data_IF_391137735712
#
_entry.id   IF_391137735712
#
_cell.length_a   1.000
_cell.length_b   1.000
_cell.length_c   1.000
_cell.angle_alpha   90.00
_cell.angle_beta   90.00
_cell.angle_gamma   90.00
#
_symmetry.space_group_name_H-M   'P 1'
#
loop_
_entity.id
_entity.type
_entity.pdbx_description
1 polymer ?
#
# COMPACT_ATOMS: atom_id res chain seq x y z
N UNK A 1 -62.95 13.55 -8.08
CA UNK A 1 -61.86 13.24 -7.07
C UNK A 1 -60.72 13.40 -7.97
N UNK A 2 -59.81 14.17 -8.84
CA UNK A 2 -58.94 14.00 -9.75
C UNK A 2 -57.89 13.59 -8.87
N UNK A 3 -57.97 12.05 -9.71
CA UNK A 3 -56.17 11.58 -9.37
C UNK A 3 -55.17 11.99 -9.38
N UNK A 4 -54.33 12.29 -8.99
CA UNK A 4 -52.91 13.09 -8.69
C UNK A 4 -51.92 11.61 -9.16
N UNK A 5 -52.14 11.75 -10.74
CA UNK A 5 -50.77 10.57 -11.10
C UNK A 5 -49.59 11.21 -10.12
N UNK A 6 -49.12 10.43 -9.82
CA UNK A 6 -47.67 10.58 -9.36
C UNK A 6 -46.59 10.35 -10.60
N UNK A 7 -45.82 10.96 -10.90
CA UNK A 7 -44.75 10.94 -11.84
C UNK A 7 -44.03 9.79 -11.64
N UNK A 8 -43.52 8.86 -12.38
CA UNK A 8 -42.56 7.54 -12.05
C UNK A 8 -41.34 8.08 -11.70
N UNK A 9 -40.66 8.09 -10.18
CA UNK A 9 -39.13 8.19 -10.50
C UNK A 9 -38.17 7.68 -12.13
N UNK A 10 -38.67 6.93 -12.73
CA UNK A 10 -38.66 6.09 -13.66
C UNK A 10 -38.77 7.10 -14.77
N UNK A 11 -39.72 7.76 -14.95
CA UNK A 11 -39.93 8.98 -16.17
C UNK A 11 -38.72 10.22 -16.75
N UNK A 12 -37.84 10.09 -15.89
CA UNK A 12 -36.97 10.86 -16.30
C UNK A 12 -35.71 10.32 -17.79
N UNK A 13 -35.86 8.63 -17.93
CA UNK A 13 -35.80 7.26 -18.45
C UNK A 13 -36.81 7.56 -20.00
N UNK A 14 -37.52 8.25 -19.92
CA UNK A 14 -38.95 8.55 -21.02
C UNK A 14 -38.76 9.19 -21.70
N UNK A 15 -37.51 9.97 -21.45
CA UNK A 15 -37.25 11.16 -22.26
C UNK A 15 -36.31 10.64 -23.57
N UNK A 16 -37.49 11.43 -24.93
CA UNK A 16 -37.14 10.56 -26.03
C UNK A 16 -36.00 11.35 -26.73
N UNK A 17 -35.14 12.31 -26.16
CA UNK A 17 -33.97 12.72 -26.78
C UNK A 17 -33.32 12.37 -25.67
N UNK A 18 -32.15 11.31 -26.23
CA UNK A 18 -30.63 11.35 -25.26
C UNK A 18 -29.81 12.83 -25.12
N UNK A 19 -29.18 13.19 -23.94
CA UNK A 19 -28.55 14.10 -23.34
C UNK A 19 -27.26 14.11 -25.05
N UNK A 20 -26.45 15.67 -24.94
CA UNK A 20 -25.73 15.76 -25.48
C UNK A 20 -24.43 14.78 -25.17
N UNK A 21 -23.63 14.30 -25.93
CA UNK A 21 -22.50 13.43 -26.07
C UNK A 21 -21.30 14.23 -26.65
N UNK A 22 -20.07 13.87 -25.68
CA UNK A 22 -18.99 14.44 -25.96
C UNK A 22 -17.74 13.43 -26.22
N UNK A 23 -17.24 13.20 -27.32
CA UNK A 23 -15.89 12.02 -27.20
C UNK A 23 -14.61 13.25 -26.67
N UNK A 24 -14.00 12.07 -25.50
CA UNK A 24 -13.05 12.51 -24.49
C UNK A 24 -12.25 11.48 -25.03
N UNK A 25 -11.26 11.93 -24.97
CA UNK A 25 -10.14 10.82 -25.59
C UNK A 25 -8.60 12.08 -24.54
N UNK A 26 -7.75 10.66 -23.54
CA UNK A 26 -7.01 11.38 -22.81
C UNK A 26 -5.50 10.54 -23.15
N UNK A 27 -4.38 10.57 -23.43
CA UNK A 27 -3.49 9.93 -23.90
C UNK A 27 -2.77 9.81 -21.74
N UNK A 28 -2.58 8.60 -21.93
CA UNK A 28 -2.56 8.52 -20.43
C UNK A 28 -1.36 7.75 -20.15
N UNK A 29 -0.61 8.01 -19.68
CA UNK A 29 1.10 7.28 -19.25
C UNK A 29 1.19 6.07 -19.14
N UNK A 30 1.80 5.48 -20.18
CA UNK A 30 1.95 4.23 -20.24
C UNK A 30 3.93 3.17 -19.87
N UNK A 31 4.24 4.55 -19.21
CA UNK A 31 5.84 4.14 -18.73
C UNK A 31 5.61 3.04 -18.25
N UNK A 32 6.10 1.91 -18.48
CA UNK A 32 6.45 0.04 -17.70
C UNK A 32 8.11 0.09 -17.30
N UNK A 33 7.72 -0.08 -16.14
CA UNK A 33 9.20 -0.61 -15.34
C UNK A 33 10.06 -1.33 -16.02
N UNK A 34 9.26 -2.46 -16.74
CA UNK A 34 10.20 -3.62 -17.66
C UNK A 34 10.06 -4.84 -17.21
N UNK A 35 11.20 -5.20 -16.93
CA UNK A 35 11.69 -6.44 -16.44
C UNK A 35 11.95 -6.29 -14.60
N UNK A 36 11.10 -6.68 -13.99
CA UNK A 36 10.44 -6.66 -12.24
C UNK A 36 12.28 -7.53 -11.87
N UNK A 37 12.19 -8.20 -11.96
CA UNK A 37 13.38 -8.71 -11.46
C UNK A 37 14.57 -7.82 -11.53
N UNK A 38 14.63 -7.24 -12.62
CA UNK A 38 16.05 -6.44 -13.09
C UNK A 38 15.83 -4.88 -12.22
N UNK A 39 15.00 -4.77 -12.25
CA UNK A 39 14.39 -3.28 -11.26
C UNK A 39 14.40 -3.23 -10.14
N UNK A 40 14.23 -4.73 -9.13
CA UNK A 40 14.31 -4.31 -8.10
C UNK A 40 16.08 -5.09 -8.02
N UNK A 41 16.44 -5.83 -8.57
CA UNK A 41 18.23 -5.73 -8.36
C UNK A 41 18.92 -4.37 -8.44
N UNK A 42 18.64 -3.89 -9.27
CA UNK A 42 19.02 -2.23 -9.31
C UNK A 42 18.89 -1.59 -8.08
N UNK A 43 17.83 -1.50 -7.48
CA UNK A 43 17.13 -0.96 -5.90
C UNK A 43 18.57 -1.64 -4.91
N UNK A 44 17.96 -2.96 -4.86
CA UNK A 44 18.83 -3.69 -4.30
C UNK A 44 20.67 -3.65 -4.22
N UNK A 45 21.63 -3.77 -5.20
CA UNK A 45 22.50 -3.04 -5.55
C UNK A 45 23.22 -1.73 -5.15
N UNK A 46 21.83 -0.91 -4.51
CA UNK A 46 22.64 0.71 -4.00
C UNK A 46 23.28 0.10 -2.63
N UNK A 47 24.24 1.05 -2.56
CA UNK A 47 25.10 0.43 -1.34
C UNK A 47 24.44 0.75 -0.04
N UNK A 48 23.61 1.89 -0.38
CA UNK A 48 22.74 2.14 1.13
C UNK A 48 21.70 0.86 1.51
N UNK A 49 21.21 0.19 0.85
CA UNK A 49 20.17 -0.88 0.62
C UNK A 49 21.05 -1.74 0.84
N UNK A 50 21.99 -2.55 -0.03
CA UNK A 50 23.09 -3.56 0.18
C UNK A 50 23.09 -3.85 1.33
N UNK A 51 24.07 -2.85 2.08
CA UNK A 51 24.67 -2.99 3.37
C UNK A 51 23.69 -3.05 4.66
N UNK A 52 22.43 -3.49 4.25
CA UNK A 52 21.73 -3.43 5.55
C UNK A 52 21.13 -4.78 5.42
N UNK A 53 21.80 -5.68 4.61
CA UNK A 53 21.26 -7.20 4.25
C UNK A 53 22.61 -8.18 4.44
N UNK A 54 22.85 -8.80 5.58
CA UNK A 54 24.03 -9.97 5.45
C UNK A 54 23.81 -11.27 5.39
N UNK A 55 24.81 -12.07 5.70
CA UNK A 55 24.85 -13.80 5.94
C UNK A 55 24.15 -13.59 7.16
N UNK A 56 22.63 -14.59 6.79
CA UNK A 56 21.96 -14.84 7.78
C UNK A 56 20.72 -14.03 8.75
N UNK A 57 21.20 -12.71 7.82
CA UNK A 57 19.94 -11.73 8.31
C UNK A 57 18.65 -12.19 8.09
N UNK A 58 17.71 -12.60 9.09
CA UNK A 58 16.49 -12.62 8.87
C UNK A 58 15.46 -11.54 8.02
N UNK A 59 15.13 -11.57 6.97
CA UNK A 59 14.08 -10.15 6.62
C UNK A 59 12.88 -11.25 6.66
N UNK A 60 11.88 -9.91 6.87
CA UNK A 60 10.63 -10.11 6.91
C UNK A 60 10.33 -9.19 5.65
N UNK A 61 9.48 -9.72 4.46
CA UNK A 61 9.12 -8.71 3.97
C UNK A 61 7.30 -9.03 4.09
N UNK A 62 6.68 -7.50 3.86
CA UNK A 62 5.43 -7.28 4.09
C UNK A 62 4.56 -7.40 2.72
N UNK A 63 3.51 -8.08 2.65
CA UNK A 63 2.51 -8.28 1.62
C UNK A 63 0.82 -7.43 2.06
N UNK A 64 0.61 -6.50 1.23
CA UNK A 64 -0.49 -5.68 1.60
C UNK A 64 -1.79 -6.19 1.09
N UNK A 65 -2.99 -5.98 1.70
CA UNK A 65 -4.67 -6.52 0.73
C UNK A 65 -4.97 -5.19 -0.71
N UNK A 66 -3.65 -5.00 -1.07
CA UNK A 66 -4.07 -4.00 -2.28
C UNK A 66 -3.35 -4.46 -3.65
N UNK A 67 -4.29 -5.29 -4.62
CA UNK A 67 -3.31 -5.77 -5.78
C UNK A 67 -2.55 -4.57 -6.23
N UNK A 68 -1.18 -4.58 -6.71
CA UNK A 68 -0.75 -3.61 -7.90
C UNK A 68 -0.26 -4.86 -9.00
N UNK A 69 0.33 -4.29 -9.82
CA UNK A 69 0.09 -4.88 -11.25
C UNK A 69 1.54 -5.74 -10.66
N UNK A 70 1.51 -6.86 -10.94
CA UNK A 70 2.79 -7.79 -10.80
C UNK A 70 3.05 -8.05 -9.42
N UNK A 71 2.39 -7.69 -8.27
CA UNK A 71 2.88 -8.10 -6.82
C UNK A 71 3.83 -9.04 -6.53
N UNK A 72 3.43 -10.43 -7.23
CA UNK A 72 4.41 -11.46 -6.84
C UNK A 72 5.63 -11.84 -7.26
N UNK A 73 5.45 -11.08 -8.78
CA UNK A 73 6.95 -11.00 -9.08
C UNK A 73 7.75 -10.01 -8.33
N UNK A 74 7.10 -9.07 -8.20
CA UNK A 74 7.95 -7.77 -7.55
C UNK A 74 8.68 -8.39 -5.44
N UNK A 75 7.75 -9.22 -5.07
CA UNK A 75 7.70 -9.96 -3.52
C UNK A 75 8.65 -11.03 -3.75
N UNK A 76 8.55 -11.46 -5.33
CA UNK A 76 9.60 -13.21 -5.67
C UNK A 76 11.14 -12.35 -5.67
N UNK A 77 10.87 -11.13 -6.98
CA UNK A 77 12.65 -10.77 -6.80
C UNK A 77 13.29 -10.01 -5.65
N UNK A 78 11.98 -9.38 -4.70
CA UNK A 78 12.84 -8.66 -3.59
C UNK A 78 13.68 -9.94 -2.59
N UNK A 79 12.62 -11.12 -2.98
CA UNK A 79 13.35 -12.48 -1.98
C UNK A 79 14.21 -12.95 -2.15
N UNK A 80 14.19 -13.25 -3.51
CA UNK A 80 15.81 -13.54 -4.04
C UNK A 80 16.82 -12.15 -4.22
N UNK A 81 16.67 -11.16 -3.85
CA UNK A 81 17.92 -10.20 -3.74
C UNK A 81 18.78 -10.49 -2.72
N UNK A 82 17.13 -10.83 -1.56
CA UNK A 82 17.75 -10.68 0.54
C UNK A 82 18.23 -11.96 0.22
N UNK A 83 18.04 -13.37 -0.60
CA UNK A 83 19.00 -15.02 -0.64
C UNK A 83 20.80 -14.36 -0.93
N UNK A 84 20.57 -13.76 -2.60
CA UNK A 84 21.72 -13.67 -2.81
C UNK A 84 22.67 -12.38 -2.17
N UNK A 85 21.83 -11.38 -1.32
CA UNK A 85 22.88 -11.16 -0.28
C UNK A 85 23.00 -12.02 1.35
N UNK A 86 22.72 -13.22 1.00
CA UNK A 86 22.94 -14.31 2.27
C UNK A 86 22.06 -14.19 3.42
N UNK A 87 21.03 -13.29 3.40
CA UNK A 87 19.91 -12.98 4.68
C UNK A 87 18.75 -14.02 4.26
N UNK A 88 17.96 -14.29 5.01
CA UNK A 88 16.94 -15.11 5.37
C UNK A 88 15.55 -15.11 5.27
N UNK A 89 15.13 -14.93 4.27
CA UNK A 89 13.59 -14.22 3.84
C UNK A 89 12.68 -15.00 4.13
N UNK A 90 11.41 -14.41 4.50
CA UNK A 90 10.06 -14.77 5.06
C UNK A 90 9.20 -13.43 4.27
N UNK A 91 7.91 -13.93 4.08
CA UNK A 91 6.63 -12.61 4.35
C UNK A 91 5.38 -12.50 4.91
N UNK A 92 5.20 -11.74 5.83
CA UNK A 92 4.10 -11.58 6.61
C UNK A 92 3.20 -10.91 5.86
N UNK A 93 1.88 -11.41 6.01
CA UNK A 93 0.36 -10.27 5.31
C UNK A 93 0.48 -9.22 6.14
N UNK A 94 0.29 -7.57 6.04
CA UNK A 94 0.86 -6.54 6.51
C UNK A 94 -0.12 -5.77 6.16
N UNK A 95 -1.74 -6.12 6.11
CA UNK A 95 -3.12 -5.07 6.03
C UNK A 95 -3.74 -5.26 6.95
N UNK A 96 -3.47 -4.87 8.08
CA UNK A 96 -4.30 -4.02 9.31
C UNK A 96 -5.88 -4.94 9.19
N UNK A 97 -7.18 -4.14 9.15
CA UNK A 97 -8.44 -5.01 9.13
C UNK A 97 -8.88 -6.35 7.96
N UNK A 98 -7.98 -5.90 7.06
CA UNK A 98 -8.51 -6.44 5.80
C UNK A 98 -8.61 -8.40 6.11
N UNK A 99 -9.24 -8.87 5.34
CA UNK A 99 -9.09 -10.44 5.64
C UNK A 99 -10.12 -10.87 6.15
N UNK A 100 -10.67 -10.11 6.79
CA UNK A 100 -11.47 -10.56 8.10
C UNK A 100 -11.22 -10.60 9.58
N UNK A 101 -9.15 -9.98 9.39
CA UNK A 101 -8.74 -9.85 10.65
C UNK A 101 -8.62 -10.88 11.25
N UNK A 102 -8.41 -12.04 10.54
CA UNK A 102 -8.11 -13.54 10.41
C UNK A 102 -6.80 -13.82 9.93
N UNK A 103 -5.76 -15.04 10.33
CA UNK A 103 -4.46 -15.37 9.48
C UNK A 103 -4.76 -15.88 8.40
N UNK A 104 -5.90 -16.76 8.77
CA UNK A 104 -6.10 -17.22 7.33
C UNK A 104 -6.52 -16.43 6.39
N UNK A 105 -7.92 -15.53 6.53
CA UNK A 105 -8.42 -14.50 5.47
C UNK A 105 -7.27 -13.92 4.88
N UNK A 106 -6.39 -13.08 5.41
CA UNK A 106 -5.26 -12.19 5.24
C UNK A 106 -4.40 -13.25 4.28
N UNK A 107 -4.02 -14.45 4.82
CA UNK A 107 -2.72 -15.72 4.39
C UNK A 107 -3.67 -15.55 2.37
N UNK A 108 -5.12 -16.34 2.76
CA UNK A 108 -6.33 -16.15 1.46
C UNK A 108 -6.20 -15.10 -0.07
N UNK A 109 -6.28 -13.60 1.10
CA UNK A 109 -6.04 -12.73 0.48
C UNK A 109 -4.79 -11.99 -0.60
N UNK A 110 -3.94 -12.65 0.28
CA UNK A 110 -2.53 -12.61 -0.66
C UNK A 110 -2.37 -13.59 -1.67
N UNK A 111 -2.82 -15.01 -1.45
CA UNK A 111 -2.45 -15.70 -2.09
C UNK A 111 -3.29 -15.56 -3.63
N UNK A 112 -3.93 -14.80 -3.42
CA UNK A 112 -5.59 -14.51 -4.67
C UNK A 112 -4.25 -13.50 -5.50
N UNK A 113 -3.41 -12.81 -4.91
CA UNK A 113 -2.15 -11.96 -5.47
C UNK A 113 -1.19 -12.97 -6.32
N UNK A 114 -1.47 -14.36 -6.87
CA UNK A 114 0.07 -15.07 -6.59
C UNK A 114 0.89 -15.21 -5.66
N UNK A 115 0.76 -14.37 -4.21
CA UNK A 115 1.75 -14.82 -3.48
C UNK A 115 1.50 -16.12 -2.31
N UNK A 116 2.61 -17.01 -2.35
CA UNK A 116 2.06 -18.49 -2.05
C UNK A 116 3.81 -18.81 -1.87
N UNK A 117 3.95 -19.53 -0.87
CA UNK A 117 5.15 -20.31 -0.49
C UNK A 117 5.84 -20.27 -1.52
N UNK A 118 5.11 -21.72 -2.19
CA UNK A 118 5.24 -21.85 -3.53
C UNK A 118 6.07 -21.25 -4.65
N UNK A 119 5.41 -19.87 -5.13
CA UNK A 119 6.02 -19.30 -5.66
C UNK A 119 6.53 -17.98 -5.25
N UNK A 120 6.96 -17.50 -4.09
CA UNK A 120 7.83 -17.01 -3.81
C UNK A 120 9.41 -17.76 -3.00
N UNK A 121 9.09 -18.88 -2.93
CA UNK A 121 10.37 -19.71 -2.31
C UNK A 121 10.54 -19.80 -1.13
N UNK A 122 10.17 -19.07 -0.24
CA UNK A 122 10.17 -18.49 1.00
C UNK A 122 8.86 -18.78 2.30
N UNK A 123 8.70 -19.16 3.57
CA UNK A 123 7.95 -19.05 4.18
C UNK A 123 7.31 -18.35 4.09
N UNK A 124 5.51 -17.93 4.62
CA UNK A 124 4.64 -16.78 4.79
C UNK A 124 4.10 -17.21 5.98
N UNK A 125 4.36 -16.32 6.79
CA UNK A 125 3.85 -16.31 8.00
C UNK A 125 2.46 -15.62 8.94
N UNK A 126 2.00 -15.82 8.60
CA UNK A 126 0.33 -15.17 9.14
C UNK A 126 0.04 -15.28 10.65
N UNK A 127 -0.08 -14.28 11.19
CA UNK A 127 -0.64 -13.85 12.12
C UNK A 127 -1.26 -12.66 12.40
N UNK A 128 -2.21 -12.10 13.41
CA UNK A 128 -2.28 -11.28 14.00
C UNK A 128 -2.35 -10.80 15.03
N UNK A 129 -1.67 -11.66 16.05
CA UNK A 129 -0.79 -11.27 16.97
C UNK A 129 -0.01 -9.71 17.11
N UNK A 130 0.31 -9.23 17.97
CA UNK A 130 1.12 -7.63 18.16
C UNK A 130 1.34 -7.72 19.21
N UNK A 131 2.73 -6.77 19.35
CA UNK A 131 3.71 -6.14 20.64
C UNK A 131 2.98 -4.65 20.79
N UNK A 132 2.67 -3.99 21.94
CA UNK A 132 2.58 -2.85 22.14
C UNK A 132 4.04 -2.14 21.95
N UNK A 133 4.72 -1.00 20.86
CA UNK A 133 5.79 -0.56 21.00
C UNK A 133 5.57 0.72 22.41
N UNK A 134 4.59 0.84 22.38
CA UNK A 134 4.25 1.55 23.42
C UNK A 134 3.39 3.37 22.64
N UNK A 135 3.79 4.51 23.50
CA UNK A 135 2.49 5.16 23.32
C UNK A 135 3.26 6.39 22.71
N UNK A 136 2.56 7.35 21.59
CA UNK A 136 2.93 8.35 21.41
C UNK A 136 2.25 9.75 22.73
N UNK A 137 2.87 10.75 22.40
CA UNK A 137 2.11 11.85 23.12
C UNK A 137 0.41 12.11 22.96
N UNK A 138 -0.40 12.49 23.57
CA UNK A 138 -2.00 12.22 23.28
C UNK A 138 -2.20 11.54 23.46
N UNK A 139 -1.39 9.75 23.93
CA UNK A 139 -1.98 8.42 24.39
C UNK A 139 -2.34 7.94 23.06
N UNK A 140 -1.51 8.11 22.01
CA UNK A 140 -1.67 7.45 20.46
C UNK A 140 -0.93 5.97 21.09
N UNK A 141 -1.62 4.60 20.93
CA UNK A 141 -0.84 3.21 20.85
C UNK A 141 -0.19 2.96 19.84
N UNK A 142 0.92 2.53 19.89
CA UNK A 142 1.80 1.85 18.40
C UNK A 142 1.46 0.08 18.54
N UNK A 143 1.57 -0.22 17.71
CA UNK A 143 1.35 -1.41 17.81
C UNK A 143 2.50 -2.18 16.20
N UNK A 144 2.67 -3.21 16.67
CA UNK A 144 3.21 -3.84 15.29
C UNK A 144 3.33 -5.41 15.56
N UNK A 145 3.42 -6.04 13.92
CA UNK A 145 3.15 -7.88 13.97
C UNK A 145 4.40 -8.25 14.85
N UNK A 146 3.92 -8.89 15.56
CA UNK A 146 5.01 -9.89 16.98
C UNK A 146 6.06 -10.56 15.54
N UNK A 147 5.56 -11.33 14.73
CA UNK A 147 6.90 -12.03 14.15
C UNK A 147 8.23 -10.69 13.22
N UNK A 148 7.31 -9.79 12.79
CA UNK A 148 8.29 -9.02 12.40
C UNK A 148 9.24 -8.07 13.30
N UNK A 149 8.15 -8.13 14.83
CA UNK A 149 9.06 -7.40 15.96
C UNK A 149 10.13 -8.58 16.84
N UNK A 150 9.87 -9.49 16.68
CA UNK A 150 10.30 -11.40 17.69
C UNK A 150 11.60 -12.21 16.79
N UNK A 151 10.94 -11.80 15.49
CA UNK A 151 11.44 -13.05 14.38
C UNK A 151 12.48 -12.58 13.43
N UNK A 152 11.93 -11.35 12.96
CA UNK A 152 13.00 -10.46 12.33
C UNK A 152 14.02 -9.50 12.70
N UNK A 153 15.20 -9.95 12.17
CA UNK A 153 16.54 -8.60 12.01
C UNK A 153 16.31 -7.33 11.38
N UNK A 154 15.38 -7.47 10.31
CA UNK A 154 15.16 -6.59 9.22
C UNK A 154 13.61 -6.61 8.90
N UNK A 155 12.84 -5.50 8.88
CA UNK A 155 11.66 -5.46 8.33
C UNK A 155 11.42 -4.42 7.13
N UNK A 156 11.69 -5.54 5.64
CA UNK A 156 11.13 -4.17 4.66
C UNK A 156 9.83 -4.39 4.30
N UNK A 157 8.85 -2.78 4.26
CA UNK A 157 7.79 -2.90 4.04
C UNK A 157 8.01 -2.51 2.33
N UNK A 158 6.48 -2.69 1.98
CA UNK A 158 6.51 -2.98 0.57
C UNK A 158 5.03 -2.06 0.04
N UNK A 159 4.53 -1.49 -0.55
CA UNK A 159 3.66 -0.43 -0.14
C UNK A 159 3.35 0.57 -1.97
N UNK A 160 2.25 0.14 -2.16
CA UNK A 160 1.82 0.60 -3.61
C UNK A 160 1.47 2.55 -3.02
N UNK A 161 2.48 3.06 -3.30
CA UNK A 161 2.06 4.92 -2.89
C UNK A 161 0.83 5.13 -4.28
N UNK A 162 -0.44 6.01 -3.97
CA UNK A 162 -1.49 6.09 -4.53
C UNK A 162 -2.22 7.50 -3.98
N UNK A 163 -2.95 8.31 -3.83
CA UNK A 163 -4.00 9.04 -3.79
C UNK A 163 -4.91 7.97 -3.10
N UNK A 164 -5.00 8.07 -1.69
CA UNK A 164 -6.47 7.92 -1.17
C UNK A 164 -7.90 8.10 -1.36
N UNK A 165 -9.18 7.35 -1.30
CA UNK A 165 -10.25 7.86 -1.66
C UNK A 165 -10.71 8.87 -0.67
N UNK A 166 -10.60 8.76 0.56
CA UNK A 166 -11.31 9.03 1.73
C UNK A 166 -10.86 10.06 2.49
N UNK A 167 -9.15 10.40 2.99
CA UNK A 167 -8.62 11.26 3.33
C UNK A 167 -7.11 11.64 2.62
N UNK A 168 -7.08 13.10 2.83
CA UNK A 168 -5.62 13.55 2.54
C UNK A 168 -4.75 13.63 3.65
N UNK A 169 -3.07 14.04 3.10
CA UNK A 169 -2.32 14.36 3.63
C UNK A 169 -1.09 14.64 2.96
N UNK A 170 0.24 14.83 3.47
CA UNK A 170 1.39 15.09 2.86
C UNK A 170 1.88 13.36 2.46
N UNK A 171 1.41 12.33 2.59
CA UNK A 171 1.32 11.05 2.32
C UNK A 171 0.14 10.53 2.37
N UNK A 172 -0.09 9.47 1.94
CA UNK A 172 -1.74 9.15 1.65
C UNK A 172 -1.54 7.34 1.51
N UNK A 173 -1.35 6.28 0.68
CA UNK A 173 -1.31 5.29 0.50
C UNK A 173 0.17 4.58 0.16
N UNK A 174 0.96 3.76 1.09
CA UNK A 174 2.11 3.91 0.56
C UNK A 174 3.22 3.05 1.71
N UNK A 175 4.35 3.20 2.14
CA UNK A 175 5.40 2.73 3.10
C UNK A 175 4.67 3.03 4.30
N UNK A 176 4.29 4.58 4.52
CA UNK A 176 3.93 5.15 6.00
C UNK A 176 2.93 4.33 6.39
N UNK A 177 1.88 4.22 5.92
CA UNK A 177 0.20 3.63 5.80
C UNK A 177 0.73 2.16 6.06
N UNK A 178 2.00 1.50 5.46
CA UNK A 178 2.04 -0.05 5.04
C UNK A 178 3.08 0.05 7.48
N UNK A 179 3.91 0.76 7.78
CA UNK A 179 4.07 0.64 8.49
C UNK A 179 3.20 1.04 10.12
N UNK A 180 2.57 2.09 9.79
CA UNK A 180 1.60 2.28 10.76
C UNK A 180 0.41 1.81 10.96
N UNK A 181 -0.13 1.21 9.94
CA UNK A 181 -1.39 0.33 9.70
C UNK A 181 -1.63 -1.16 9.73
N UNK A 182 -0.52 -0.77 8.36
CA UNK A 182 -0.53 -2.68 7.56
C UNK A 182 0.44 -3.39 9.01
N UNK A 183 1.40 -3.15 9.40
CA UNK A 183 2.11 -3.67 10.38
C UNK A 183 1.83 -3.90 12.03
N UNK A 184 0.46 -2.55 12.01
CA UNK A 184 -0.27 -2.80 13.00
C UNK A 184 -1.46 -3.71 13.25
N UNK A 185 -1.70 -4.45 12.37
CA UNK A 185 -2.80 -5.41 12.40
C UNK A 185 -4.18 -4.79 12.75
N UNK A 186 -4.78 -5.90 13.10
CA UNK A 186 -6.03 -5.32 13.83
C UNK A 186 -6.32 -4.24 14.84
N UNK A 187 -5.27 -4.71 15.91
CA UNK A 187 -5.18 -3.80 17.05
C UNK A 187 -4.80 -1.94 16.51
N UNK A 188 -3.75 -2.08 15.73
CA UNK A 188 -3.65 -0.51 15.18
C UNK A 188 -4.66 -0.13 14.49
N UNK A 189 -5.07 -1.09 13.52
CA UNK A 189 -6.10 -0.36 12.48
C UNK A 189 -7.33 0.16 13.33
N UNK A 190 -8.08 -0.58 14.46
CA UNK A 190 -9.32 -0.52 15.28
C UNK A 190 -8.90 1.23 15.87
N UNK A 191 -7.46 1.14 16.31
CA UNK A 191 -7.99 2.64 17.18
C UNK A 191 -7.54 3.60 16.38
N UNK A 192 -6.63 3.58 14.64
CA UNK A 192 -6.91 4.39 13.62
C UNK A 192 -8.19 5.07 13.65
N UNK A 193 -8.77 4.07 13.03
CA UNK A 193 -10.14 3.83 12.36
C UNK A 193 -11.54 4.38 13.57
N UNK A 194 -10.94 4.39 14.63
CA UNK A 194 -12.01 4.71 16.04
C UNK A 194 -11.68 6.26 16.12
N UNK A 195 -10.36 6.62 15.76
CA UNK A 195 -10.31 8.33 15.46
C UNK A 195 -11.19 8.69 14.59
N UNK A 196 -11.29 8.10 14.04
CA UNK A 196 -12.28 8.98 12.06
C UNK A 196 -10.98 9.45 10.94
N UNK A 197 -11.33 8.97 9.92
CA UNK A 197 -10.70 8.73 8.62
C UNK A 197 -10.23 10.51 8.68
N UNK A 198 -10.78 11.38 8.69
CA UNK A 198 -10.08 12.80 8.71
C UNK A 198 -8.66 12.77 9.36
N UNK A 199 -8.28 12.21 10.20
CA UNK A 199 -7.48 11.99 11.31
C UNK A 199 -6.08 11.39 10.47
N UNK A 200 -6.26 10.89 9.55
CA UNK A 200 -5.17 9.61 9.32
C UNK A 200 -3.97 10.17 8.47
N UNK A 201 -4.13 11.62 7.93
CA UNK A 201 -3.20 12.41 7.49
C UNK A 201 -2.20 12.78 7.91
N UNK A 202 -2.39 13.17 9.37
CA UNK A 202 -1.90 13.66 10.66
C UNK A 202 -1.18 12.42 10.55
N UNK A 203 -2.11 11.44 11.58
CA UNK A 203 -1.90 9.95 12.45
C UNK A 203 -0.72 9.23 12.20
N UNK A 204 -1.09 9.14 10.75
CA UNK A 204 0.04 7.75 10.31
C UNK A 204 0.96 8.22 9.69
N UNK A 205 1.76 9.55 9.53
CA UNK A 205 3.07 10.07 9.94
C UNK A 205 3.70 9.72 10.97
N UNK A 206 3.17 10.18 11.99
CA UNK A 206 3.44 10.30 13.68
C UNK A 206 3.86 8.68 14.18
N UNK A 207 2.45 8.25 13.85
CA UNK A 207 2.84 6.85 14.16
C UNK A 207 4.27 5.85 13.32
N UNK A 208 4.25 5.93 12.19
CA UNK A 208 5.21 5.39 11.05
C UNK A 208 6.36 5.96 11.96
N UNK A 209 7.11 7.18 12.21
CA UNK A 209 7.88 7.63 12.46
C UNK A 209 8.84 6.85 13.63
N UNK A 210 7.49 6.97 14.63
CA UNK A 210 7.59 6.15 16.04
C UNK A 210 8.21 4.63 15.75
N UNK A 211 7.49 4.07 15.09
CA UNK A 211 8.05 2.81 14.79
C UNK A 211 9.40 2.60 14.12
N UNK A 212 9.57 3.80 13.11
CA UNK A 212 11.05 3.42 12.43
C UNK A 212 11.79 3.94 13.58
N UNK A 213 11.36 4.71 14.16
CA UNK A 213 12.83 5.03 15.66
C UNK A 213 13.29 3.64 16.56
N UNK A 214 12.02 2.58 15.99
CA UNK A 214 11.89 1.79 17.54
C UNK A 214 12.60 -0.17 16.78
N UNK A 215 12.04 -0.10 15.42
CA UNK A 215 12.04 -0.99 14.77
C UNK A 215 13.16 -1.15 13.35
N UNK A 216 14.00 -2.06 13.60
CA UNK A 216 14.69 -2.25 12.31
C UNK A 216 13.84 -1.69 10.70
N UNK A 217 13.70 -0.94 10.22
CA UNK A 217 13.34 -0.76 9.06
C UNK A 217 14.38 -0.10 8.14
N UNK A 218 15.66 -0.27 7.64
CA UNK A 218 16.38 0.22 7.36
C UNK A 218 15.95 0.93 5.73
N UNK A 219 14.80 0.20 4.98
CA UNK A 219 14.61 0.74 4.06
C UNK A 219 13.27 0.57 3.17
N UNK A 220 12.01 0.94 2.69
CA UNK A 220 11.20 -0.04 2.35
C UNK A 220 11.11 0.07 0.45
N UNK A 221 9.90 -0.83 -0.01
CA UNK A 221 9.52 -0.83 -1.43
C UNK A 221 8.62 0.19 -1.75
N UNK A 222 9.11 0.93 -2.18
CA UNK A 222 7.90 1.80 -2.62
C UNK A 222 7.41 1.27 -4.24
N UNK A 223 5.73 1.46 -4.64
CA UNK A 223 5.80 1.41 -5.76
C UNK A 223 4.48 1.87 -6.55
N UNK A 224 4.85 2.66 -7.59
CA UNK A 224 3.73 3.12 -8.33
C UNK A 224 3.35 2.99 -9.73
N UNK A 225 2.28 3.00 -10.18
CA UNK A 225 1.45 2.43 -10.83
C UNK A 225 1.31 3.50 -12.23
N UNK A 226 1.20 3.36 -13.25
CA UNK A 226 0.96 4.18 -14.67
C UNK A 226 -0.60 4.84 -14.67
N UNK A 227 -0.49 5.16 -15.63
CA UNK A 227 -2.07 5.47 -15.87
C UNK A 227 -2.99 4.37 -16.22
N UNK A 228 -2.15 3.54 -16.88
CA UNK A 228 -2.73 1.99 -17.72
C UNK A 228 -3.05 1.20 -16.25
N UNK A 229 -2.30 1.52 -14.92
CA UNK A 229 -2.64 0.77 -13.77
C UNK A 229 -1.47 -0.34 -14.01
N UNK A 230 -0.20 -0.21 -15.03
CA UNK A 230 0.95 -0.88 -14.72
C UNK A 230 2.10 -0.58 -14.06
N UNK A 231 2.43 -1.16 -13.21
CA UNK A 231 4.05 -1.00 -12.64
C UNK A 231 4.47 0.00 -13.24
N UNK A 232 5.24 1.16 -12.77
CA UNK A 232 5.59 2.37 -13.68
C UNK A 232 7.43 2.86 -12.95
N UNK A 233 7.42 2.24 -11.64
CA UNK A 233 8.26 2.66 -10.66
C UNK A 233 8.19 1.79 -9.26
N UNK A 234 9.57 0.89 -8.96
CA UNK A 234 10.16 0.15 -8.14
C UNK A 234 11.21 0.56 -7.48
N UNK A 235 11.34 1.39 -6.44
CA UNK A 235 12.00 2.04 -5.30
C UNK A 235 12.27 1.61 -4.21
N UNK A 236 13.68 1.42 -3.74
CA UNK A 236 14.15 1.28 -2.77
C UNK A 236 14.56 2.45 -1.66
N UNK A 237 13.24 2.78 -0.82
CA UNK A 237 13.37 4.14 -0.29
C UNK A 237 13.89 4.02 1.25
N UNK A 238 15.09 4.67 1.41
CA UNK A 238 15.97 4.46 2.83
C UNK A 238 15.19 5.31 3.60
N UNK A 239 15.05 4.58 5.10
CA UNK A 239 14.35 4.73 6.15
C UNK A 239 14.20 6.46 6.57
N UNK A 240 15.32 7.04 6.18
CA UNK A 240 15.69 8.57 6.73
C UNK A 240 14.88 9.14 5.70
N UNK A 241 14.43 8.77 4.69
CA UNK A 241 13.99 9.50 3.30
C UNK A 241 12.57 9.28 3.19
N UNK A 242 11.66 8.29 3.63
CA UNK A 242 10.77 7.81 3.19
C UNK A 242 9.80 8.92 3.61
N UNK A 243 9.41 9.80 4.62
CA UNK A 243 8.66 11.16 4.95
C UNK A 243 8.87 11.49 3.29
N UNK A 244 9.74 12.23 3.05
CA UNK A 244 9.73 13.22 2.01
C UNK A 244 9.44 12.19 0.78
N UNK A 245 10.05 11.13 0.16
CA UNK A 245 10.63 10.60 -1.00
C UNK A 245 9.28 10.09 -1.63
N UNK A 246 8.40 9.46 -0.19
CA UNK A 246 7.01 8.95 -0.23
C UNK A 246 6.19 9.95 -0.58
N UNK A 247 5.66 11.25 -0.18
CA UNK A 247 5.26 12.45 -0.81
C UNK A 247 5.30 12.84 -2.05
N UNK A 248 6.96 13.05 -2.57
CA UNK A 248 7.44 13.27 -3.88
C UNK A 248 6.84 11.66 -5.21
N UNK A 249 7.11 10.82 -4.37
CA UNK A 249 5.84 9.70 -4.99
C UNK A 249 4.65 9.70 -5.41
N UNK A 250 4.13 10.16 -4.37
CA UNK A 250 2.53 10.60 -4.73
C UNK A 250 1.93 11.44 -5.33
N UNK A 251 2.91 12.22 -5.26
CA UNK A 251 2.49 13.73 -6.28
C UNK A 251 2.30 12.87 -8.17
N UNK A 252 3.94 12.38 -8.08
CA UNK A 252 4.05 11.61 -9.37
C UNK A 252 2.60 10.37 -9.67
N UNK A 253 2.70 10.02 -8.68
CA UNK A 253 1.38 8.75 -8.54
C UNK A 253 0.08 9.53 -9.74
N UNK A 254 -0.29 10.85 -8.51
CA UNK A 254 -1.19 11.71 -8.74
C UNK A 254 -1.59 12.07 -10.23
N UNK A 255 -0.17 12.42 -10.61
CA UNK A 255 -0.03 13.09 -11.70
C UNK A 255 -0.36 12.08 -13.08
N UNK A 256 0.26 10.55 -12.95
CA UNK A 256 0.07 9.49 -13.81
C UNK A 256 -1.53 9.32 -13.94
N UNK A 257 -2.73 9.62 -12.81
CA UNK A 257 -3.98 9.47 -13.11
C UNK A 257 -4.81 9.68 -14.44
N UNK A 258 -5.60 8.97 -14.11
CA UNK A 258 -7.03 9.82 -15.61
C UNK A 258 -7.18 10.28 -14.48
N UNK A 259 -7.89 12.08 -15.75
CA UNK A 259 -8.60 12.97 -14.89
C UNK A 259 -9.97 13.32 -15.55
N UNK A 260 -10.89 13.26 -14.68
CA UNK A 260 -12.22 14.05 -15.32
C UNK A 260 -12.42 15.43 -16.00
N UNK A 261 -13.09 15.08 -16.71
CA UNK A 261 -12.82 16.62 -17.61
C UNK A 261 -12.97 17.57 -16.65
N UNK A 262 -12.24 18.32 -16.99
CA UNK A 262 -12.24 19.90 -15.88
C UNK A 262 -13.15 20.66 -16.53
N UNK A 263 -14.54 20.44 -15.71
CA UNK A 263 -15.83 21.06 -16.04
C UNK A 263 -16.50 21.58 -14.29
N UNK A 264 -16.89 23.19 -14.33
CA UNK A 264 -16.99 23.62 -12.81
C UNK A 264 -17.49 22.96 -12.28
N UNK A 265 -18.59 22.41 -12.83
CA UNK A 265 -19.73 21.70 -11.68
C UNK A 265 -20.16 19.89 -12.68
N UNK A 266 -20.63 19.28 -11.75
CA UNK A 266 -21.15 17.66 -12.61
C UNK A 266 -22.35 18.02 -11.55
N UNK A 267 -23.54 17.97 -12.34
CA UNK A 267 -24.56 17.28 -11.82
C UNK A 267 -24.67 15.72 -10.86
N UNK A 268 -24.09 15.23 -11.70
CA UNK A 268 -24.48 13.56 -11.87
C UNK A 268 -23.00 12.63 -11.59
N UNK A 269 -22.52 12.23 -10.82
CA UNK A 269 -21.08 11.42 -11.37
C UNK A 269 -21.45 10.12 -11.16
N UNK A 270 -21.71 9.21 -11.87
CA UNK A 270 -21.68 7.88 -11.87
C UNK A 270 -20.70 6.72 -11.69
#
# INVERSE_FOLDING_TARGET
>A
MASVQTASPLDVFSATALPRWVACTQALDDEDVGSIPGAVAREFARPDVRAAIGPGTRVVLTAGSRGIDRIAEVLRAAVDQVRLLGGEPFIIPAMGSHGGATAEGQQALIAHYGVTEAAMGCPIRASMETVHLGDLDGGVPVWIDRIAYEEADVVIPVGRVKPHTDFRGPVESGLMKMIAIGLGKQNGANWFHGQGIGTFGELIPKVAAFTLAKVNIPFGLALVENGLGKLSIGEAVPAARIFDREGELLEIARAKLARLPQVPAVDVLI
#
